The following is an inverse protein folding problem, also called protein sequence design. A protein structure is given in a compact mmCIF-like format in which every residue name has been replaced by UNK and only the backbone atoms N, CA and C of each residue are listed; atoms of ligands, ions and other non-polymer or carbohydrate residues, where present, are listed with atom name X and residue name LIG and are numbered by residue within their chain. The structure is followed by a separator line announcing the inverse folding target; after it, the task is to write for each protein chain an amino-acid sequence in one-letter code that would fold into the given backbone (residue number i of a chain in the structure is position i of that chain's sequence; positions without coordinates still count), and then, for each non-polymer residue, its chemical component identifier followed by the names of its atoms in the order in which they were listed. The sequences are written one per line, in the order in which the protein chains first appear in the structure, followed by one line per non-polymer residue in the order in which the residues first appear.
data_IF_758574905488
#
_entry.id   IF_758574905488
#
_cell.length_a   1.000
_cell.length_b   1.000
_cell.length_c   1.000
_cell.angle_alpha   90.00
_cell.angle_beta   90.00
_cell.angle_gamma   90.00
#
_symmetry.space_group_name_H-M   'P 1'
#
loop_
_entity.id
_entity.type
_entity.pdbx_description
1 polymer ?
#
# COMPACT_ATOMS: atom_id res chain seq x y z
N UNK A 1 28.64 -24.37 42.30
CA UNK A 1 26.94 -25.11 41.73
C UNK A 1 26.55 -23.61 40.82
N UNK A 2 26.15 -22.61 41.26
CA UNK A 2 25.86 -21.48 40.80
C UNK A 2 26.75 -20.58 39.76
N UNK A 3 27.59 -21.26 40.27
CA UNK A 3 28.74 -20.57 39.27
C UNK A 3 28.89 -21.07 38.16
N UNK A 4 29.00 -22.47 38.16
CA UNK A 4 29.08 -23.67 36.85
C UNK A 4 27.65 -23.64 36.47
N UNK A 5 26.51 -23.18 36.63
CA UNK A 5 24.63 -22.71 35.68
C UNK A 5 25.09 -21.76 34.85
N UNK A 6 25.86 -20.57 35.72
CA UNK A 6 25.99 -19.38 34.87
C UNK A 6 27.10 -19.36 33.72
N UNK A 7 27.94 -20.62 33.70
CA UNK A 7 28.93 -21.06 32.67
C UNK A 7 27.90 -21.64 31.33
N UNK A 8 27.26 -22.57 31.99
CA UNK A 8 26.47 -23.25 30.83
C UNK A 8 25.05 -22.27 30.31
N UNK A 9 24.96 -21.53 30.69
CA UNK A 9 23.67 -20.53 30.26
C UNK A 9 24.08 -20.02 29.22
N UNK A 10 25.21 -19.20 29.74
CA UNK A 10 26.20 -18.02 28.95
C UNK A 10 26.70 -19.09 27.39
N UNK A 11 27.74 -20.46 27.64
CA UNK A 11 27.61 -20.95 26.70
C UNK A 11 26.34 -21.30 25.37
N UNK A 12 25.19 -21.70 26.02
CA UNK A 12 23.90 -21.55 25.26
C UNK A 12 23.38 -20.26 24.40
N UNK A 13 23.29 -19.18 25.17
CA UNK A 13 23.23 -18.07 25.07
C UNK A 13 23.88 -17.52 23.43
N UNK A 14 25.01 -18.12 23.54
CA UNK A 14 26.67 -17.97 22.31
C UNK A 14 26.02 -18.77 21.49
N UNK A 15 25.54 -20.06 21.54
CA UNK A 15 25.56 -20.89 20.00
C UNK A 15 24.17 -20.92 19.91
N UNK A 16 23.07 -20.17 20.27
CA UNK A 16 21.84 -19.76 19.60
C UNK A 16 22.25 -18.24 18.70
N UNK A 17 23.01 -17.25 19.44
CA UNK A 17 23.57 -16.14 18.61
C UNK A 17 24.16 -16.45 17.48
N UNK A 18 25.27 -17.91 17.22
CA UNK A 18 25.95 -18.02 16.39
C UNK A 18 25.07 -19.03 15.54
N UNK A 19 24.19 -19.50 15.74
CA UNK A 19 23.40 -20.66 15.03
C UNK A 19 22.49 -19.49 14.50
N UNK A 20 21.91 -17.94 14.90
CA UNK A 20 21.03 -17.24 14.21
C UNK A 20 22.16 -16.90 12.99
N UNK A 21 23.02 -16.31 13.66
CA UNK A 21 24.52 -15.52 12.71
C UNK A 21 24.24 -16.37 11.52
N UNK A 22 24.83 -17.49 11.59
CA UNK A 22 25.52 -18.27 10.40
C UNK A 22 24.13 -18.64 9.54
N UNK A 23 22.80 -18.51 10.09
CA UNK A 23 21.55 -18.85 9.71
C UNK A 23 20.94 -17.98 8.33
N UNK A 24 21.69 -16.28 9.02
CA UNK A 24 21.49 -15.01 7.95
C UNK A 24 22.58 -14.86 7.14
N UNK A 25 23.94 -15.90 7.18
CA UNK A 25 25.10 -16.17 6.15
C UNK A 25 24.94 -16.55 5.13
N UNK A 26 24.23 -17.51 5.65
CA UNK A 26 23.59 -19.11 4.57
C UNK A 26 22.77 -18.94 3.64
N UNK A 27 22.33 -17.84 3.89
CA UNK A 27 21.34 -16.85 3.22
C UNK A 27 21.63 -15.97 1.82
N UNK A 28 22.89 -15.46 2.15
CA UNK A 28 23.68 -14.92 0.87
C UNK A 28 23.79 -15.67 -0.43
N UNK A 29 22.38 -15.98 -1.14
CA UNK A 29 22.87 -16.16 -2.42
C UNK A 29 23.47 -14.82 -3.36
N UNK A 30 24.41 -15.13 -3.64
CA UNK A 30 25.23 -14.04 -4.57
C UNK A 30 24.40 -12.96 -5.43
N UNK A 31 24.44 -11.73 -5.08
CA UNK A 31 23.97 -10.12 -6.02
C UNK A 31 25.30 -10.64 -7.07
N UNK A 32 24.87 -11.58 -8.05
CA UNK A 32 25.35 -11.35 -9.63
C UNK A 32 24.69 -10.12 -9.97
N UNK A 33 25.55 -8.86 -10.47
CA UNK A 33 25.18 -7.51 -11.34
C UNK A 33 25.18 -8.61 -12.58
N UNK A 34 24.16 -8.93 -13.52
CA UNK A 34 24.36 -9.13 -14.83
C UNK A 34 23.03 -8.01 -15.39
N UNK A 35 23.40 -7.05 -15.63
CA UNK A 35 22.90 -5.98 -16.42
C UNK A 35 22.78 -7.07 -18.20
N UNK A 36 21.67 -7.66 -18.52
CA UNK A 36 21.41 -8.75 -19.75
C UNK A 36 19.64 -8.66 -19.84
N UNK A 37 19.71 -7.58 -20.66
CA UNK A 37 18.64 -7.52 -21.77
C UNK A 37 18.83 -9.15 -22.31
N UNK A 38 17.49 -9.61 -22.59
CA UNK A 38 17.20 -11.20 -23.23
C UNK A 38 15.95 -11.43 -23.07
N UNK A 39 15.34 -11.26 -24.66
CA UNK A 39 14.39 -12.18 -24.79
C UNK A 39 14.54 -13.63 -24.34
N UNK A 40 13.27 -13.82 -23.18
CA UNK A 40 13.18 -15.45 -22.93
C UNK A 40 12.64 -16.38 -24.37
N UNK A 41 13.66 -17.10 -24.66
CA UNK A 41 13.33 -18.83 -25.00
C UNK A 41 11.79 -19.40 -24.23
N UNK A 42 11.54 -19.58 -25.10
CA UNK A 42 9.63 -20.25 -24.91
C UNK A 42 9.97 -21.41 -24.44
N UNK A 43 9.94 -21.84 -23.18
CA UNK A 43 9.79 -23.83 -22.98
C UNK A 43 8.41 -23.56 -21.71
N UNK A 44 7.44 -23.65 -22.10
CA UNK A 44 6.28 -24.10 -21.28
C UNK A 44 5.97 -24.70 -20.42
N UNK A 45 6.55 -24.47 -19.46
CA UNK A 45 6.44 -25.23 -17.62
C UNK A 45 5.45 -24.05 -16.73
N UNK A 46 4.22 -24.56 -16.73
CA UNK A 46 3.41 -24.22 -15.85
C UNK A 46 3.73 -23.66 -14.56
N UNK A 47 3.66 -22.27 -14.18
CA UNK A 47 4.56 -22.02 -12.95
C UNK A 47 3.53 -21.71 -11.80
N UNK A 48 2.52 -22.68 -12.08
CA UNK A 48 1.36 -22.60 -10.80
C UNK A 48 0.39 -21.35 -10.91
N UNK A 49 -0.41 -21.25 -10.07
CA UNK A 49 -0.80 -20.29 -9.47
C UNK A 49 0.00 -19.05 -9.02
N UNK A 50 -0.33 -17.56 -8.56
CA UNK A 50 0.70 -16.83 -8.51
C UNK A 50 0.11 -16.84 -6.60
N UNK A 51 1.03 -16.56 -6.10
CA UNK A 51 1.31 -15.91 -4.76
C UNK A 51 1.62 -14.69 -4.53
N UNK A 52 0.91 -14.18 -4.14
CA UNK A 52 1.20 -11.97 -3.98
C UNK A 52 0.70 -11.71 -2.26
N UNK A 53 2.26 -11.59 -1.50
CA UNK A 53 1.85 -11.06 -0.03
C UNK A 53 1.69 -9.66 -0.24
N UNK A 54 0.26 -8.90 0.08
CA UNK A 54 0.33 -7.46 0.04
C UNK A 54 0.65 -6.91 1.11
N UNK A 55 1.26 -7.79 1.77
CA UNK A 55 1.63 -6.96 2.83
C UNK A 55 3.46 -7.18 3.56
N UNK A 56 3.77 -6.82 2.39
CA UNK A 56 5.24 -7.00 2.28
C UNK A 56 6.00 -5.63 1.50
N UNK A 57 6.96 -5.20 1.88
CA UNK A 57 7.62 -4.13 1.04
C UNK A 57 7.63 -4.40 -0.14
N UNK A 58 7.94 -5.53 -1.21
CA UNK A 58 7.97 -6.06 -2.71
C UNK A 58 6.56 -5.44 -2.98
N UNK A 59 5.43 -5.70 -2.78
CA UNK A 59 4.48 -5.19 -2.99
C UNK A 59 4.20 -3.78 -3.02
N UNK A 60 4.38 -2.94 -2.25
CA UNK A 60 4.79 -1.77 -1.50
C UNK A 60 5.17 -0.91 -2.85
N UNK A 61 6.74 -1.31 -2.74
CA UNK A 61 7.50 -0.74 -3.86
C UNK A 61 7.03 -0.98 -5.31
N UNK A 62 6.37 -2.15 -5.69
CA UNK A 62 6.29 -2.98 -6.95
C UNK A 62 5.02 -2.28 -7.30
N UNK A 63 3.80 -2.10 -6.42
CA UNK A 63 2.60 -2.10 -6.55
C UNK A 63 1.83 -1.03 -6.04
N UNK A 64 1.93 -0.54 -4.90
CA UNK A 64 1.34 0.75 -4.54
C UNK A 64 2.33 1.63 -4.82
N UNK A 65 3.63 1.85 -5.25
CA UNK A 65 4.30 2.90 -6.12
C UNK A 65 4.32 2.97 -7.23
N UNK A 66 4.25 2.29 -7.86
CA UNK A 66 3.89 2.08 -9.83
C UNK A 66 2.88 1.83 -10.37
N UNK A 67 3.00 2.55 -11.90
CA UNK A 67 2.37 2.18 -12.51
C UNK A 67 1.72 0.90 -13.07
N UNK A 68 0.41 0.33 -12.69
CA UNK A 68 0.63 -1.15 -12.92
C UNK A 68 -0.63 -1.39 -13.57
N UNK A 69 -1.54 -0.21 -14.16
CA UNK A 69 -2.69 -0.27 -14.79
C UNK A 69 -3.04 -1.38 -16.06
N UNK A 70 -1.24 -1.39 -16.32
CA UNK A 70 -1.63 -2.59 -17.50
C UNK A 70 -1.58 -4.04 -17.46
N UNK A 71 -1.01 -4.54 -16.04
CA UNK A 71 -0.12 -5.31 -15.62
C UNK A 71 0.48 -5.61 -14.20
N UNK A 72 0.67 -6.84 -13.59
CA UNK A 72 1.35 -7.47 -12.62
C UNK A 72 1.17 -8.87 -12.32
N UNK A 73 1.99 -9.45 -11.74
CA UNK A 73 1.88 -10.72 -11.29
C UNK A 73 1.83 -12.10 -12.71
N UNK A 74 2.22 -11.37 -13.65
CA UNK A 74 2.61 -12.62 -15.18
C UNK A 74 1.15 -12.30 -15.68
N UNK A 75 0.02 -11.18 -15.09
CA UNK A 75 -1.00 -10.48 -15.96
C UNK A 75 -0.81 -9.79 -16.49
N UNK A 76 -0.78 -9.59 -17.76
CA UNK A 76 -1.07 -7.61 -18.36
C UNK A 76 -2.86 -7.76 -19.46
N UNK A 77 -3.28 -6.77 -19.52
CA UNK A 77 -4.29 -6.40 -19.96
C UNK A 77 -3.91 -7.01 -21.34
N UNK A 78 -4.59 -7.46 -22.36
CA UNK A 78 -5.18 -8.56 -23.67
C UNK A 78 -4.35 -9.32 -23.98
N UNK A 79 -3.71 -10.08 -22.75
CA UNK A 79 -3.21 -11.15 -23.01
C UNK A 79 -4.91 -12.51 -23.18
N UNK A 80 -4.51 -13.20 -23.66
CA UNK A 80 -5.91 -14.64 -24.11
C UNK A 80 -6.42 -15.50 -23.30
N UNK A 81 -6.93 -15.64 -22.85
CA UNK A 81 -7.55 -16.93 -21.92
C UNK A 81 -6.79 -17.97 -22.17
N UNK A 82 -6.43 -18.41 -23.63
CA UNK A 82 -5.53 -19.56 -23.42
C UNK A 82 -3.91 -19.35 -23.23
N UNK A 83 -3.28 -17.70 -23.05
CA UNK A 83 -2.31 -17.67 -22.24
C UNK A 83 -2.02 -18.14 -21.12
N UNK A 84 -3.20 -16.89 -19.79
CA UNK A 84 -3.77 -17.42 -19.08
C UNK A 84 -3.76 -18.83 -18.37
N UNK A 85 -4.42 -19.55 -19.33
CA UNK A 85 -4.44 -21.03 -19.17
C UNK A 85 -3.51 -21.89 -18.78
N UNK A 86 -2.35 -21.77 -20.10
CA UNK A 86 -1.38 -22.09 -20.26
C UNK A 86 -0.25 -21.62 -18.90
N UNK A 87 -0.20 -20.63 -18.53
CA UNK A 87 0.60 -20.25 -17.30
C UNK A 87 0.04 -20.87 -15.86
N UNK A 88 -1.06 -20.92 -15.46
CA UNK A 88 -1.57 -21.25 -14.35
C UNK A 88 -2.70 -22.33 -14.28
N UNK A 89 -3.03 -22.89 -15.80
CA UNK A 89 -3.43 -24.18 -15.69
C UNK A 89 -5.41 -23.12 -15.61
N UNK A 90 -6.10 -24.23 -15.00
CA UNK A 90 -7.26 -24.02 -14.69
C UNK A 90 -7.86 -23.56 -13.68
N UNK A 91 -8.70 -21.82 -13.86
CA UNK A 91 -9.15 -21.30 -12.82
C UNK A 91 -9.63 -22.03 -11.71
N UNK A 92 -9.75 -21.61 -10.23
CA UNK A 92 -10.19 -21.89 -9.47
C UNK A 92 -11.74 -21.49 -8.93
N UNK A 93 -12.24 -21.04 -9.83
CA UNK A 93 -13.39 -20.58 -9.84
C UNK A 93 -14.06 -18.86 -10.42
N UNK A 94 -15.12 -18.42 -9.94
CA UNK A 94 -15.13 -17.33 -9.90
C UNK A 94 -15.01 -16.66 -8.65
N UNK A 95 -14.75 -15.71 -8.26
CA UNK A 95 -14.88 -14.11 -7.70
C UNK A 95 -15.92 -13.14 -7.94
N UNK A 96 -16.13 -12.44 -7.00
CA UNK A 96 -17.04 -11.34 -7.12
C UNK A 96 -16.20 -10.42 -6.60
N UNK A 97 -16.09 -9.18 -7.44
CA UNK A 97 -15.53 -7.82 -6.94
C UNK A 97 -15.87 -6.18 -7.10
N UNK A 98 -16.90 -6.15 -6.24
CA UNK A 98 -17.44 -4.79 -6.39
C UNK A 98 -18.96 -5.35 -7.39
N UNK A 99 -19.18 -6.26 -8.14
CA UNK A 99 -20.26 -6.58 -9.03
C UNK A 99 -19.95 -7.41 -10.06
N UNK A 100 -18.48 -7.01 -10.23
CA UNK A 100 -17.58 -8.14 -11.31
C UNK A 100 -16.99 -9.09 -11.09
N UNK A 101 -18.05 -9.99 -11.82
CA UNK A 101 -16.95 -11.48 -11.92
C UNK A 101 -16.34 -11.56 -12.63
N UNK A 102 -14.81 -12.28 -11.98
CA UNK A 102 -13.56 -12.20 -12.41
C UNK A 102 -13.35 -14.02 -12.06
N UNK A 103 -12.67 -14.51 -12.89
CA UNK A 103 -11.98 -16.06 -12.87
C UNK A 103 -10.78 -16.10 -11.49
N UNK A 104 -10.56 -16.49 -10.90
CA UNK A 104 -9.64 -16.85 -9.64
C UNK A 104 -8.75 -17.94 -10.64
N UNK A 105 -7.18 -17.21 -9.95
CA UNK A 105 -6.20 -17.83 -9.97
C UNK A 105 -5.11 -17.29 -9.08
N UNK A 106 -5.00 -18.10 -8.24
CA UNK A 106 -4.38 -17.61 -6.37
C UNK A 106 -4.83 -16.63 -5.93
N UNK A 107 -3.81 -15.46 -5.97
CA UNK A 107 -4.14 -14.23 -5.31
C UNK A 107 -4.10 -13.43 -6.44
N UNK A 108 -4.36 -13.87 -7.55
CA UNK A 108 -5.07 -13.32 -8.92
C UNK A 108 -6.16 -13.72 -9.15
N UNK A 109 -7.37 -12.54 -10.10
CA UNK A 109 -8.74 -12.41 -10.55
C UNK A 109 -8.68 -11.66 -11.78
N UNK A 110 -9.14 -12.27 -12.94
CA UNK A 110 -9.08 -11.67 -14.12
C UNK A 110 -10.29 -11.72 -14.68
N UNK A 111 -10.66 -10.40 -15.25
CA UNK A 111 -11.32 -10.62 -16.11
C UNK A 111 -11.67 -10.45 -17.15
N UNK A 112 -12.35 -11.61 -17.59
CA UNK A 112 -12.44 -11.60 -19.38
C UNK A 112 -13.11 -10.52 -20.48
N UNK A 113 -12.72 -9.94 -21.65
CA UNK A 113 -13.56 -9.63 -22.56
C UNK A 113 -13.63 -10.10 -24.25
N UNK A 114 -14.37 -11.25 -24.16
CA UNK A 114 -14.66 -12.29 -24.75
C UNK A 114 -13.18 -13.35 -24.34
N UNK A 115 -12.33 -13.14 -24.99
CA UNK A 115 -11.72 -13.99 -25.05
C UNK A 115 -9.85 -13.36 -24.48
N UNK A 116 -9.66 -12.14 -24.40
CA UNK A 116 -8.98 -11.28 -23.73
C UNK A 116 -8.99 -10.25 -22.24
N UNK A 117 -7.86 -10.77 -21.65
CA UNK A 117 -8.01 -10.22 -20.31
C UNK A 117 -8.52 -8.37 -20.40
N UNK A 118 -9.45 -8.14 -19.68
CA UNK A 118 -9.97 -6.96 -20.02
C UNK A 118 -9.71 -5.85 -18.30
N UNK A 119 -9.76 -6.65 -17.60
CA UNK A 119 -9.32 -5.86 -15.76
C UNK A 119 -8.54 -7.58 -15.28
N UNK A 120 -7.69 -7.06 -14.39
CA UNK A 120 -6.90 -7.84 -13.23
C UNK A 120 -7.47 -7.50 -11.86
N UNK A 121 -6.96 -8.28 -11.36
CA UNK A 121 -7.10 -7.96 -9.42
C UNK A 121 -6.21 -8.90 -8.58
N UNK A 122 -5.85 -7.99 -7.94
CA UNK A 122 -4.66 -8.21 -6.67
C UNK A 122 -5.72 -9.17 -5.55
N UNK A 123 -6.33 -11.03 -4.96
CA UNK A 123 -6.87 -10.71 -4.27
C UNK A 123 -6.32 -11.50 -2.97
N UNK A 124 -6.24 -10.90 -1.81
CA UNK A 124 -5.43 -11.17 -0.43
C UNK A 124 -5.98 -12.30 -0.09
N UNK A 125 -5.04 -13.59 0.68
CA UNK A 125 -6.21 -14.44 0.92
C UNK A 125 -6.78 -13.94 2.75
N UNK A 126 -7.33 -13.62 3.22
CA UNK A 126 -7.81 -13.46 3.99
C UNK A 126 -7.62 -12.45 5.06
N UNK A 127 -7.24 -11.18 3.79
CA UNK A 127 -6.77 -9.87 4.90
C UNK A 127 -8.53 -9.01 5.21
N UNK A 128 -7.68 -7.89 6.51
CA UNK A 128 -8.93 -7.11 7.01
C UNK A 128 -8.87 -5.78 6.21
N UNK A 129 -9.34 -5.10 6.50
CA UNK A 129 -8.67 -3.78 5.58
C UNK A 129 -8.65 -2.83 6.59
N UNK A 130 -8.10 -3.10 7.98
CA UNK A 130 -7.24 -2.43 8.94
C UNK A 130 -6.07 -3.18 8.92
N UNK A 131 -5.43 -4.31 8.31
CA UNK A 131 -4.18 -4.87 8.69
C UNK A 131 -3.81 -4.26 7.10
N UNK A 132 -4.31 -3.98 6.29
CA UNK A 132 -4.37 -3.62 4.86
C UNK A 132 -3.69 -2.11 5.75
N UNK A 133 -4.03 -0.78 6.09
CA UNK A 133 -4.18 0.21 6.55
C UNK A 133 -3.26 0.09 7.54
N UNK A 134 -3.02 -0.52 8.53
CA UNK A 134 -1.85 -0.51 9.40
C UNK A 134 -0.56 -0.59 8.65
N UNK A 135 -0.21 -1.71 7.73
CA UNK A 135 0.50 -1.58 6.30
C UNK A 135 1.08 -0.58 5.63
N UNK A 136 -0.05 -0.23 4.87
CA UNK A 136 0.33 0.88 3.67
C UNK A 136 0.29 2.38 4.16
N UNK A 137 -0.65 2.46 5.34
CA UNK A 137 -1.16 3.74 6.04
C UNK A 137 -2.74 3.69 5.44
N UNK A 138 -3.08 5.12 5.84
CA UNK A 138 -4.54 5.57 5.93
C UNK A 138 -4.67 5.63 4.26
N UNK A 139 -5.78 5.69 4.10
CA UNK A 139 -6.33 5.96 2.44
C UNK A 139 -6.61 7.14 2.35
N UNK A 140 -6.64 7.57 1.08
CA UNK A 140 -6.74 8.84 0.48
C UNK A 140 -7.92 9.34 0.58
N UNK A 141 -8.73 8.81 0.52
CA UNK A 141 -10.48 8.88 0.37
C UNK A 141 -11.31 7.21 0.31
N UNK A 142 -12.25 7.49 0.53
CA UNK A 142 -13.60 6.25 0.40
C UNK A 142 -13.98 6.43 -0.69
N UNK A 143 -13.91 5.05 -1.63
CA UNK A 143 -14.34 4.78 -2.72
C UNK A 143 -15.94 4.51 -2.66
N UNK A 144 -16.56 5.39 -3.71
CA UNK A 144 -18.38 5.36 -4.34
C UNK A 144 -18.61 3.62 -4.16
N UNK A 145 -18.15 2.74 -4.69
CA UNK A 145 -18.91 1.68 -5.32
C UNK A 145 -18.21 0.69 -3.96
N UNK A 146 -17.61 1.12 -3.11
CA UNK A 146 -17.07 0.49 -1.41
C UNK A 146 -15.63 0.50 -1.70
N UNK A 147 -15.23 0.22 -0.09
CA UNK A 147 -13.92 0.51 -0.50
C UNK A 147 -13.10 1.54 0.08
N UNK A 148 -11.93 1.71 -0.08
CA UNK A 148 -10.59 3.26 -0.20
C UNK A 148 -10.28 3.09 -1.05
N UNK A 149 -9.59 3.96 -1.91
CA UNK A 149 -8.71 4.70 -2.27
C UNK A 149 -7.43 5.04 -1.44
N UNK A 150 -6.18 4.75 -2.60
CA UNK A 150 -4.78 4.98 -1.87
C UNK A 150 -4.22 5.67 -3.42
N UNK A 151 -3.97 6.96 -3.08
CA UNK A 151 -3.51 8.25 -4.05
C UNK A 151 -2.82 8.85 -3.68
N UNK A 152 -1.34 8.45 -2.95
CA UNK A 152 -0.58 9.44 -2.28
C UNK A 152 -0.29 10.64 -3.27
N UNK A 153 0.31 10.25 -4.75
CA UNK A 153 0.77 11.54 -5.69
C UNK A 153 -0.50 11.94 -6.39
N UNK A 154 -1.26 13.52 -6.27
CA UNK A 154 -1.98 13.38 -7.18
C UNK A 154 -1.13 13.72 -9.09
N UNK A 155 -0.03 13.67 -9.25
CA UNK A 155 0.52 13.86 -10.14
C UNK A 155 1.46 12.72 -10.65
N UNK A 156 0.99 11.65 -10.51
CA UNK A 156 0.90 10.45 -10.95
C UNK A 156 -0.15 10.06 -11.99
N UNK A 157 0.09 9.27 -12.83
CA UNK A 157 -0.51 8.65 -13.90
C UNK A 157 -1.65 7.56 -13.18
N UNK A 158 -1.70 6.99 -12.16
CA UNK A 158 -2.73 5.92 -12.02
C UNK A 158 -2.75 5.94 -10.11
N UNK A 159 -4.24 5.43 -9.96
CA UNK A 159 -5.16 5.39 -8.48
C UNK A 159 -5.09 3.81 -8.13
N UNK A 160 -4.63 3.59 -6.74
CA UNK A 160 -5.23 2.09 -6.06
C UNK A 160 -6.51 2.01 -5.53
N UNK A 161 -6.96 1.10 -6.13
CA UNK A 161 -8.26 0.69 -5.07
C UNK A 161 -8.73 -0.65 -4.42
N UNK A 162 -9.03 -0.40 -3.64
CA UNK A 162 -8.65 -1.52 -2.49
C UNK A 162 -10.25 -1.62 -2.23
N UNK A 163 -10.80 -2.93 -2.82
CA UNK A 163 -12.47 -3.05 -2.45
C UNK A 163 -12.84 -4.22 -1.14
N UNK A 164 -13.46 -3.97 -0.85
CA UNK A 164 -14.00 -4.29 0.78
C UNK A 164 -15.24 -5.22 1.03
N UNK A 165 -15.35 -5.89 1.22
CA UNK A 165 -16.84 -6.22 1.50
C UNK A 165 -17.44 -5.88 3.03
N UNK A 166 -18.62 -5.88 2.96
CA UNK A 166 -19.37 -5.82 4.04
C UNK A 166 -19.07 -6.11 5.71
N UNK A 167 -17.94 -7.09 5.56
CA UNK A 167 -17.09 -8.23 6.87
C UNK A 167 -15.79 -7.44 6.92
N UNK A 168 -15.52 -6.01 5.75
CA UNK A 168 -14.25 -5.51 5.99
C UNK A 168 -13.17 -6.23 5.92
N UNK A 169 -13.31 -7.04 4.93
CA UNK A 169 -12.50 -8.03 4.16
C UNK A 169 -12.14 -7.32 3.24
N UNK A 170 -10.83 -7.08 2.54
CA UNK A 170 -10.11 -7.28 1.44
C UNK A 170 -10.31 -7.91 0.03
N UNK A 171 -11.39 -7.34 -0.66
CA UNK A 171 -11.58 -8.55 -2.03
C UNK A 171 -11.51 -8.14 -3.30
N UNK A 172 -10.24 -7.38 -3.38
CA UNK A 172 -9.63 -6.76 -5.07
C UNK A 172 -9.07 -6.05 -4.43
N UNK A 173 -7.65 -5.63 -5.15
CA UNK A 173 -7.26 -4.87 -5.19
C UNK A 173 -6.28 -4.22 -6.62
N UNK A 174 -6.89 -3.04 -7.18
CA UNK A 174 -6.22 -2.69 -8.33
C UNK A 174 -5.72 -1.08 -8.74
N UNK A 175 -4.86 -1.15 -9.61
CA UNK A 175 -4.45 0.13 -10.64
C UNK A 175 -5.67 0.54 -11.59
N UNK A 176 -6.07 1.39 -11.49
CA UNK A 176 -6.96 2.68 -12.56
C UNK A 176 -6.30 3.27 -12.68
N UNK A 177 -6.98 4.30 -13.84
CA UNK A 177 -6.38 5.73 -14.38
C UNK A 177 -6.64 6.61 -13.09
N UNK A 178 -5.60 7.38 -13.39
CA UNK A 178 -6.10 8.40 -11.84
C UNK A 178 -7.08 8.81 -12.02
N UNK A 179 -7.79 9.02 -10.65
CA UNK A 179 -9.00 9.61 -10.77
C UNK A 179 -8.94 11.47 -10.41
N UNK A 180 -10.01 12.22 -10.91
CA UNK A 180 -10.01 13.25 -10.91
C UNK A 180 -10.18 13.73 -9.51
N UNK A 181 -9.00 14.63 -9.21
CA UNK A 181 -9.27 14.78 -7.40
C UNK A 181 -9.82 16.48 -7.77
N UNK A 182 -10.82 16.87 -7.26
CA UNK A 182 -10.87 17.82 -7.62
C UNK A 182 -10.27 19.14 -6.66
N UNK A 183 -9.15 19.02 -7.06
CA UNK A 183 -8.42 20.01 -6.34
C UNK A 183 -8.74 21.62 -6.63
N UNK A 184 -10.24 21.54 -6.79
CA UNK A 184 -10.37 22.72 -7.09
C UNK A 184 -11.21 23.72 -5.92
N UNK A 185 -11.13 23.23 -4.75
CA UNK A 185 -11.48 23.86 -3.82
C UNK A 185 -10.85 25.12 -3.60
N UNK A 186 -10.34 26.27 -4.35
CA UNK A 186 -9.61 27.49 -3.64
C UNK A 186 -10.78 28.18 -3.38
N UNK A 187 -11.85 28.06 -2.69
CA UNK A 187 -13.02 29.08 -2.31
C UNK A 187 -12.92 29.00 -1.04
N UNK A 188 -13.43 29.96 -0.87
CA UNK A 188 -13.35 30.25 1.13
C UNK A 188 -14.75 29.56 1.77
N UNK A 189 -14.56 28.84 2.34
CA UNK A 189 -15.43 27.47 2.98
C UNK A 189 -15.96 26.10 2.75
N UNK A 190 -14.59 25.37 2.86
CA UNK A 190 -14.90 24.06 2.64
C UNK A 190 -14.05 23.42 4.43
N UNK A 191 -15.28 22.31 4.41
CA UNK A 191 -15.56 21.28 5.47
C UNK A 191 -14.42 20.66 5.44
N UNK A 192 -13.49 20.16 6.20
CA UNK A 192 -12.25 19.51 6.07
C UNK A 192 -13.09 18.28 7.33
N UNK A 193 -13.21 17.02 6.19
CA UNK A 193 -14.18 15.72 6.33
C UNK A 193 -12.72 14.96 6.73
N UNK A 194 -11.71 15.15 6.36
CA UNK A 194 -10.14 14.18 6.43
C UNK A 194 -9.06 14.48 6.90
N UNK A 195 -8.15 13.47 7.35
CA UNK A 195 -6.87 13.71 7.90
C UNK A 195 -5.82 14.19 6.76
N UNK A 196 -6.80 13.52 5.47
CA UNK A 196 -5.61 13.60 4.08
C UNK A 196 -5.55 15.09 3.90
N UNK A 197 -7.33 15.66 3.80
CA UNK A 197 -7.16 17.40 3.41
C UNK A 197 -6.77 18.28 4.25
N UNK A 198 -6.71 17.75 5.88
CA UNK A 198 -6.08 18.36 6.93
C UNK A 198 -4.44 18.27 6.39
N UNK A 199 -4.10 17.21 6.33
CA UNK A 199 -2.56 17.18 6.50
C UNK A 199 -2.00 18.30 4.66
N UNK A 200 -2.48 18.19 3.74
CA UNK A 200 -2.46 18.79 2.81
C UNK A 200 -2.68 20.31 2.73
N UNK A 201 -3.77 21.01 3.67
CA UNK A 201 -4.18 22.26 3.94
C UNK A 201 -2.75 22.66 5.15
N UNK A 202 -1.96 21.74 5.82
CA UNK A 202 -1.12 21.79 6.91
C UNK A 202 0.60 21.79 5.76
N UNK A 203 0.09 21.15 4.87
CA UNK A 203 1.88 20.60 4.01
C UNK A 203 2.12 22.56 3.65
N UNK A 204 0.55 22.81 2.28
CA UNK A 204 0.39 24.07 2.12
C UNK A 204 1.02 24.94 2.79
N UNK A 205 0.61 25.29 4.25
CA UNK A 205 1.26 26.28 5.13
C UNK A 205 2.21 26.52 5.75
N UNK A 206 3.13 25.28 6.06
CA UNK A 206 4.07 24.98 6.59
C UNK A 206 5.15 25.31 5.25
N UNK A 207 5.00 24.98 4.28
CA UNK A 207 6.08 25.41 2.99
C UNK A 207 6.18 27.21 2.38
N UNK A 208 5.09 27.77 2.96
CA UNK A 208 5.45 29.00 3.43
C UNK A 208 6.08 29.57 4.19
N UNK A 209 6.14 29.14 5.40
CA UNK A 209 6.89 29.46 6.60
C UNK A 209 8.10 28.48 6.72
N UNK A 210 8.40 27.29 6.28
CA UNK A 210 9.54 26.88 6.57
C UNK A 210 10.52 26.15 4.98
N UNK A 211 11.31 26.22 5.18
CA UNK A 211 12.40 25.58 4.34
C UNK A 211 12.57 23.91 4.01
N UNK A 212 12.52 23.92 5.46
CA UNK A 212 12.70 22.19 5.86
C UNK A 212 11.98 21.69 7.04
N UNK A 213 10.91 21.08 6.85
CA UNK A 213 10.02 20.60 7.91
C UNK A 213 9.81 19.32 7.07
N UNK A 214 9.10 18.48 8.46
CA UNK A 214 8.27 17.05 7.75
C UNK A 214 7.07 16.93 8.99
N UNK A 215 6.20 16.04 8.85
CA UNK A 215 4.76 16.23 9.02
C UNK A 215 4.58 14.78 9.75
N UNK A 216 4.59 14.50 11.32
CA UNK A 216 4.89 13.44 11.45
C UNK A 216 3.60 12.73 11.79
N UNK A 217 2.15 13.37 12.09
CA UNK A 217 1.13 12.65 12.22
C UNK A 217 0.01 13.40 12.76
N UNK A 218 -1.26 13.04 11.80
CA UNK A 218 -2.67 13.85 11.81
C UNK A 218 -3.36 12.87 12.81
N UNK A 219 -3.85 13.70 13.82
CA UNK A 219 -4.69 13.37 15.04
C UNK A 219 -6.02 14.35 14.64
N UNK A 220 -6.94 13.45 15.38
CA UNK A 220 -8.35 14.34 15.10
C UNK A 220 -8.86 14.23 16.14
N UNK A 221 -9.59 15.61 16.85
CA UNK A 221 -10.29 15.57 18.16
C UNK A 221 -11.09 16.53 17.93
N UNK A 222 -12.60 16.92 18.79
CA UNK A 222 -13.40 18.27 18.65
C UNK A 222 -13.53 18.99 17.82
N UNK A 223 -13.83 18.01 16.73
CA UNK A 223 -14.26 19.22 15.21
C UNK A 223 -13.01 19.68 14.95
N UNK A 224 -11.53 19.37 14.92
CA UNK A 224 -10.23 20.11 14.54
C UNK A 224 -9.67 18.62 14.44
N UNK A 225 -8.62 18.86 13.10
CA UNK A 225 -7.40 18.20 12.74
C UNK A 225 -5.93 18.92 13.12
N UNK A 226 -5.18 18.17 14.39
CA UNK A 226 -3.70 18.27 14.79
C UNK A 226 -3.10 17.66 13.84
N UNK A 227 -1.92 18.37 13.22
CA UNK A 227 -1.04 18.66 12.41
C UNK A 227 -0.01 18.60 13.01
N UNK A 228 0.95 17.12 13.41
CA UNK A 228 2.38 17.56 14.13
C UNK A 228 2.85 17.44 12.92
N UNK A 229 4.15 18.44 13.39
CA UNK A 229 5.27 18.49 12.33
C UNK A 229 6.53 18.89 13.60
N UNK A 230 8.12 18.71 12.48
CA UNK A 230 9.42 18.64 13.41
C UNK A 230 10.14 19.76 12.08
N UNK A 231 10.87 20.60 12.20
CA UNK A 231 11.73 21.22 11.64
C UNK A 231 12.84 21.07 11.53
N UNK A 232 13.81 21.14 10.13
CA UNK A 232 14.90 20.25 9.90
C UNK A 232 15.35 18.52 10.69
N UNK A 233 16.62 18.93 11.60
CA UNK A 233 16.78 17.80 11.94
C UNK A 233 16.21 17.55 13.77
N UNK A 234 14.57 18.34 13.74
CA UNK A 234 14.25 17.76 15.05
C UNK A 234 13.98 16.19 14.96
N UNK A 235 14.67 15.34 16.17
CA UNK A 235 14.23 14.03 16.59
C UNK A 235 12.75 13.81 16.48
N UNK A 236 11.86 14.51 16.80
CA UNK A 236 10.21 14.08 17.39
C UNK A 236 9.57 15.69 16.89
N UNK A 237 8.50 15.57 16.35
CA UNK A 237 7.37 16.64 16.17
C UNK A 237 7.62 17.53 17.57
N UNK A 238 7.70 18.42 17.53
CA UNK A 238 7.52 19.73 18.86
C UNK A 238 6.37 20.95 18.03
N UNK A 239 5.36 20.70 17.34
CA UNK A 239 5.01 21.55 16.96
C UNK A 239 3.40 21.47 16.22
N UNK A 240 2.33 21.64 16.14
CA UNK A 240 1.66 21.39 15.75
C UNK A 240 0.86 22.72 14.71
N UNK A 241 -0.11 22.48 13.80
CA UNK A 241 -1.23 23.31 12.94
C UNK A 241 -2.28 22.61 13.65
N UNK A 242 -3.71 23.56 13.83
CA UNK A 242 -4.53 22.96 14.01
C UNK A 242 -5.60 23.64 12.53
N UNK A 243 -6.11 22.75 12.13
CA UNK A 243 -7.15 23.08 11.11
C UNK A 243 -8.67 22.41 12.21
N UNK A 244 -9.49 23.53 11.61
CA UNK A 244 -10.77 23.50 11.81
C UNK A 244 -11.64 22.63 10.55
N UNK A 245 -12.60 21.95 11.13
CA UNK A 245 -13.21 20.66 10.31
C UNK A 245 -14.25 22.00 9.90
N UNK A 246 -14.79 22.75 10.43
CA UNK A 246 -16.31 23.52 9.90
C UNK A 246 -15.74 24.32 8.69
N UNK A 247 -14.91 24.73 8.83
CA UNK A 247 -13.99 26.30 7.77
C UNK A 247 -12.39 25.99 7.44
N UNK A 248 -11.76 24.95 7.63
CA UNK A 248 -10.81 24.32 7.39
C UNK A 248 -9.47 26.01 7.76
N UNK A 249 -9.56 26.83 8.93
CA UNK A 249 -9.26 27.63 9.35
C UNK A 249 -7.56 27.02 9.97
N UNK A 250 -6.80 27.29 9.47
CA UNK A 250 -5.44 27.30 10.58
C UNK A 250 -4.91 27.99 11.42
N UNK A 251 -4.81 27.45 12.58
CA UNK A 251 -4.01 27.97 13.69
C UNK A 251 -2.59 27.25 14.06
N UNK A 252 -1.81 28.23 15.04
CA UNK A 252 -0.63 27.18 15.55
C UNK A 252 -0.86 27.40 17.12
N UNK A 253 -2.18 27.59 17.83
CA UNK A 253 -2.53 27.66 18.89
C UNK A 253 -3.60 26.73 19.27
N UNK A 254 -3.54 26.01 20.28
CA UNK A 254 -4.40 24.53 20.63
C UNK A 254 -6.20 25.73 20.33
N UNK A 255 -7.02 25.24 19.63
CA UNK A 255 -8.29 26.09 19.67
C UNK A 255 -9.27 25.19 21.10
N UNK A 256 -8.85 24.33 21.53
CA UNK A 256 -9.59 23.61 22.98
C UNK A 256 -8.62 23.46 24.02
N UNK A 257 -7.70 24.43 23.97
CA UNK A 257 -7.00 24.41 25.48
C UNK A 257 -8.11 25.93 26.21
#
# INVERSE_FOLDING_TARGET
MITVLILITLLLLGGLLFGAYKLFLDNDDSISSNSNSNSYDESNISEGYPSINVLSEAFSINFMNEDRRNGFGYVNLGMSKSEIDNKFGNSEGNVNIAGISAKKYGNIAVQYNKNTVSRYFIIPDDLSIYQFEDYHGDPTMKADEGGVIYDDNAHNSYTIKVYVNESGKVIGIENVDQIERNDSDTSDNDEVDSKYQAKNLADDYLAKKYEDYWIHSVDEYNGVYRVNYGEGNASHAHDAVYIDQENGKITEADPNE
#
